data_IF_836046140430
#
_entry.id   IF_836046140430
#
_cell.length_a   1.000
_cell.length_b   1.000
_cell.length_c   1.000
_cell.angle_alpha   90.00
_cell.angle_beta   90.00
_cell.angle_gamma   90.00
#
_symmetry.space_group_name_H-M   'P 1'
#
loop_
_entity.id
_entity.type
_entity.pdbx_description
1 polymer ?
#
# COMPACT_ATOMS: atom_id res chain seq x y z
N UNK A 1 5.75 -18.42 -8.73
CA UNK A 1 6.97 -17.91 -9.33
C UNK A 1 6.75 -17.94 -10.99
N UNK A 2 7.22 -17.06 -11.50
CA UNK A 2 7.00 -16.83 -12.87
C UNK A 2 7.76 -17.15 -13.57
N UNK A 3 7.82 -17.74 -14.82
CA UNK A 3 8.75 -18.53 -16.17
C UNK A 3 9.27 -17.16 -17.22
N UNK A 4 10.43 -17.52 -17.58
CA UNK A 4 10.93 -16.43 -18.44
C UNK A 4 9.29 -16.15 -19.65
N UNK A 5 8.85 -17.58 -20.00
CA UNK A 5 8.02 -17.49 -20.54
C UNK A 5 6.87 -16.31 -20.48
N UNK A 6 6.23 -16.25 -19.42
CA UNK A 6 4.99 -15.36 -18.88
C UNK A 6 5.93 -13.93 -18.87
N UNK A 7 7.20 -13.82 -18.44
CA UNK A 7 7.40 -12.30 -18.35
C UNK A 7 7.86 -11.79 -19.78
N UNK A 8 8.03 -12.91 -20.85
CA UNK A 8 8.16 -12.42 -22.41
C UNK A 8 6.36 -12.23 -22.80
N UNK A 9 5.41 -12.55 -22.39
CA UNK A 9 3.86 -12.87 -22.91
C UNK A 9 3.31 -11.42 -22.23
N UNK A 10 4.12 -11.28 -21.01
CA UNK A 10 2.79 -10.22 -20.00
C UNK A 10 4.11 -8.70 -21.38
N UNK A 11 4.93 -8.81 -21.05
CA UNK A 11 5.81 -7.74 -22.06
C UNK A 11 5.03 -7.47 -23.50
N UNK A 12 5.06 -8.70 -23.85
CA UNK A 12 4.32 -8.45 -25.38
C UNK A 12 2.99 -7.91 -25.39
N UNK A 13 2.31 -8.34 -24.69
CA UNK A 13 1.13 -7.69 -23.77
C UNK A 13 1.07 -6.10 -23.98
N UNK A 14 2.15 -5.42 -23.15
CA UNK A 14 2.42 -4.15 -22.92
C UNK A 14 2.52 -3.22 -24.43
N UNK A 15 3.51 -4.35 -25.14
CA UNK A 15 3.93 -3.90 -26.82
C UNK A 15 2.60 -3.69 -27.62
N UNK A 16 1.47 -4.54 -27.30
CA UNK A 16 0.14 -4.16 -28.35
C UNK A 16 -0.49 -3.07 -27.34
N UNK A 17 -0.80 -2.63 -26.06
CA UNK A 17 -0.94 -1.42 -25.61
C UNK A 17 -0.20 -0.49 -26.21
N UNK A 18 1.13 -0.36 -26.04
CA UNK A 18 1.76 0.98 -26.21
C UNK A 18 2.93 0.75 -27.58
N UNK A 19 2.69 0.87 -28.50
CA UNK A 19 3.22 0.76 -29.36
C UNK A 19 4.57 1.87 -29.38
N UNK A 20 4.72 2.76 -28.70
CA UNK A 20 6.47 2.96 -28.09
C UNK A 20 7.34 2.08 -27.11
N UNK A 21 6.65 0.67 -27.08
CA UNK A 21 7.07 -0.22 -25.73
C UNK A 21 7.91 -0.90 -26.86
N UNK A 22 9.55 -1.03 -26.94
CA UNK A 22 10.17 -1.81 -27.53
C UNK A 22 10.55 -3.13 -26.54
N UNK A 23 10.69 -4.02 -26.75
CA UNK A 23 10.98 -5.52 -26.24
C UNK A 23 12.21 -5.91 -26.63
N UNK A 24 12.81 -5.92 -25.91
CA UNK A 24 14.61 -6.53 -26.24
C UNK A 24 15.15 -7.61 -25.06
N UNK A 25 15.61 -8.13 -25.43
CA UNK A 25 16.22 -9.47 -24.86
C UNK A 25 16.94 -9.35 -23.61
N UNK A 26 17.81 -8.21 -23.42
CA UNK A 26 18.31 -7.75 -22.56
C UNK A 26 17.22 -7.19 -21.52
N UNK A 27 16.03 -6.38 -22.35
CA UNK A 27 15.22 -5.70 -21.08
C UNK A 27 14.21 -6.95 -20.34
N UNK A 28 14.11 -7.88 -21.31
CA UNK A 28 13.40 -9.15 -20.90
C UNK A 28 13.97 -9.89 -19.81
N UNK A 29 15.66 -10.30 -19.65
CA UNK A 29 16.45 -10.80 -18.72
C UNK A 29 16.10 -9.76 -17.57
N UNK A 30 16.46 -8.52 -17.15
CA UNK A 30 16.32 -8.13 -16.61
C UNK A 30 14.64 -7.25 -15.93
N UNK A 31 13.78 -7.53 -16.80
CA UNK A 31 12.36 -7.65 -15.79
C UNK A 31 12.28 -9.22 -15.47
N UNK A 32 12.51 -10.01 -16.37
CA UNK A 32 12.44 -11.96 -15.66
C UNK A 32 13.32 -11.31 -14.12
N UNK A 33 14.40 -11.16 -13.67
CA UNK A 33 15.27 -10.97 -12.42
C UNK A 33 14.51 -10.64 -11.39
N UNK A 34 13.47 -9.25 -12.33
CA UNK A 34 12.59 -8.63 -10.88
C UNK A 34 11.30 -9.46 -10.48
N UNK A 35 10.50 -9.93 -11.52
CA UNK A 35 9.24 -10.46 -11.13
C UNK A 35 9.20 -12.17 -11.15
N UNK A 36 10.34 -12.88 -10.87
CA UNK A 36 10.43 -14.11 -11.00
C UNK A 36 9.56 -14.48 -9.94
N UNK A 37 9.38 -13.77 -8.48
CA UNK A 37 9.08 -13.83 -7.39
C UNK A 37 7.49 -13.65 -7.23
N UNK A 38 7.24 -12.52 -8.28
CA UNK A 38 5.61 -12.60 -8.46
C UNK A 38 5.01 -13.54 -9.03
N UNK A 39 3.64 -13.09 -8.98
CA UNK A 39 2.60 -14.30 -9.94
C UNK A 39 1.97 -13.29 -10.85
N UNK A 40 2.03 -14.13 -12.12
CA UNK A 40 1.69 -13.55 -13.77
C UNK A 40 0.09 -13.21 -13.28
N UNK A 41 -0.74 -13.59 -12.79
CA UNK A 41 -2.42 -13.49 -12.55
C UNK A 41 -2.38 -11.66 -11.72
N UNK A 42 -1.46 -11.56 -11.01
CA UNK A 42 -1.70 -10.37 -10.17
C UNK A 42 -0.91 -9.25 -10.82
N UNK A 43 0.25 -9.90 -12.43
CA UNK A 43 0.76 -8.75 -13.03
C UNK A 43 0.08 -8.17 -13.66
N UNK A 44 -0.88 -9.04 -14.40
CA UNK A 44 -1.94 -8.64 -15.56
C UNK A 44 -2.99 -7.61 -14.72
N UNK A 45 -3.82 -8.18 -13.54
CA UNK A 45 -4.45 -7.52 -13.21
C UNK A 45 -4.23 -5.81 -13.18
N UNK A 46 -2.80 -5.78 -12.06
CA UNK A 46 -1.93 -4.56 -12.32
C UNK A 46 -2.17 -3.96 -13.43
N UNK A 47 -1.12 -4.46 -14.75
CA UNK A 47 -1.36 -3.34 -16.25
C UNK A 47 -2.31 -3.15 -16.44
N UNK A 48 -3.78 -4.24 -16.04
CA UNK A 48 -4.76 -3.35 -16.90
C UNK A 48 -5.57 -2.51 -16.47
N UNK A 49 -5.12 -2.20 -14.87
CA UNK A 49 -5.88 -1.28 -14.27
C UNK A 49 -4.63 -0.31 -13.98
N UNK A 50 -3.89 -0.53 -15.19
CA UNK A 50 -2.74 0.72 -15.39
C UNK A 50 -3.00 1.15 -16.67
N UNK A 51 -3.06 0.65 -17.83
CA UNK A 51 -4.20 0.60 -19.32
C UNK A 51 -4.69 1.38 -18.94
N UNK A 52 -5.91 1.57 -17.91
CA UNK A 52 -7.19 2.35 -17.88
C UNK A 52 -6.40 3.78 -17.44
N UNK A 53 -5.95 3.78 -16.51
CA UNK A 53 -5.05 4.64 -15.55
C UNK A 53 -4.17 5.80 -16.22
N UNK A 54 -3.16 5.35 -17.02
CA UNK A 54 -1.96 5.92 -17.75
C UNK A 54 -2.07 5.66 -19.72
N UNK A 55 -1.91 6.80 -20.52
CA UNK A 55 -1.36 6.67 -21.84
C UNK A 55 0.19 6.14 -22.05
N UNK A 56 0.72 6.32 -20.63
CA UNK A 56 2.21 5.78 -20.81
C UNK A 56 2.81 4.40 -20.55
N UNK A 57 3.67 3.95 -20.87
CA UNK A 57 3.92 2.53 -20.82
C UNK A 57 4.37 2.52 -19.75
N UNK A 58 3.75 1.43 -18.41
CA UNK A 58 4.50 1.17 -17.20
C UNK A 58 5.76 0.66 -16.73
N UNK A 59 6.34 1.32 -16.02
CA UNK A 59 7.49 0.85 -15.36
C UNK A 59 7.75 -0.29 -14.40
N UNK A 60 8.31 -1.00 -14.30
CA UNK A 60 8.58 -2.77 -13.73
C UNK A 60 8.53 -2.14 -12.22
N UNK A 61 9.02 -1.43 -11.80
CA UNK A 61 8.10 -0.56 -10.56
C UNK A 61 6.50 -0.05 -9.94
N UNK A 62 5.98 0.58 -11.25
CA UNK A 62 4.51 0.94 -11.26
C UNK A 62 3.99 -0.72 -10.85
N UNK A 63 4.27 -1.41 -11.74
CA UNK A 63 3.22 -3.34 -11.53
C UNK A 63 3.90 -3.40 -10.35
N UNK A 64 4.71 -3.37 -9.69
CA UNK A 64 5.18 -3.73 -8.18
C UNK A 64 4.67 -3.07 -7.04
N UNK A 65 4.50 -1.81 -7.74
CA UNK A 65 3.77 -0.77 -6.65
C UNK A 65 2.03 -1.08 -6.28
N UNK A 66 1.64 -1.43 -7.38
CA UNK A 66 0.38 -1.90 -7.29
C UNK A 66 -0.16 -3.15 -6.23
N UNK A 67 0.88 -3.95 -6.54
CA UNK A 67 1.34 -5.72 -6.12
C UNK A 67 0.98 -4.90 -4.57
N UNK A 68 2.15 -4.32 -4.17
CA UNK A 68 2.14 -3.59 -2.93
C UNK A 68 1.20 -2.70 -1.90
N UNK A 69 0.31 -2.13 -3.08
CA UNK A 69 -1.07 -1.72 -2.65
C UNK A 69 -2.13 -2.59 -2.49
N UNK A 70 -2.37 -3.43 -3.43
CA UNK A 70 -2.81 -4.34 -3.00
C UNK A 70 -3.03 -5.16 -1.77
N UNK A 71 -1.59 -5.18 -1.33
CA UNK A 71 -1.22 -6.21 -0.45
C UNK A 71 -1.33 -5.59 0.53
N UNK A 72 -1.71 -3.82 0.89
CA UNK A 72 -1.99 -3.54 2.25
C UNK A 72 -3.15 -2.62 2.35
N UNK A 73 -4.07 -3.28 2.45
CA UNK A 73 -5.48 -2.92 3.42
C UNK A 73 -5.92 -3.68 4.22
N UNK A 74 -5.74 -3.90 4.99
CA UNK A 74 -6.00 -4.64 6.38
C UNK A 74 -7.41 -4.40 5.87
N UNK A 75 -8.53 -5.65 6.20
CA UNK A 75 -9.53 -5.70 5.95
C UNK A 75 -10.49 -4.82 7.81
N UNK A 76 -11.64 -4.64 7.53
CA UNK A 76 -12.48 -3.99 8.44
C UNK A 76 -12.24 -4.80 9.88
N UNK A 77 -12.13 -6.38 9.36
CA UNK A 77 -12.03 -6.95 10.28
C UNK A 77 -10.43 -7.48 11.32
N UNK A 78 -9.57 -6.76 10.47
CA UNK A 78 -7.83 -6.47 11.31
C UNK A 78 -8.04 -5.27 11.62
N UNK A 79 -8.90 -4.22 11.06
CA UNK A 79 -8.43 -3.06 12.37
C UNK A 79 -9.96 -3.29 13.68
N UNK A 80 -10.43 -4.13 13.64
CA UNK A 80 -11.14 -4.19 14.73
C UNK A 80 -10.05 -4.68 16.12
N UNK A 81 -9.32 -6.02 15.57
CA UNK A 81 -8.04 -6.74 16.79
C UNK A 81 -7.05 -5.65 16.74
N UNK A 82 -6.46 -4.59 15.76
CA UNK A 82 -5.90 -4.02 16.56
C UNK A 82 -6.48 -2.85 17.58
N UNK A 83 -7.54 -2.43 17.04
CA UNK A 83 -8.73 -1.59 18.28
C UNK A 83 -8.73 -1.94 19.23
N UNK A 84 -8.88 -3.48 19.63
CA UNK A 84 -9.35 -3.95 20.69
C UNK A 84 -7.33 -4.19 21.55
N UNK A 85 -6.99 -3.89 21.06
CA UNK A 85 -5.60 -4.01 21.62
C UNK A 85 -5.05 -3.22 22.60
N UNK A 86 -5.90 -3.11 24.17
CA UNK A 86 -5.46 -2.63 25.78
C UNK A 86 -5.35 -1.22 25.78
N UNK A 87 -6.27 0.00 25.47
CA UNK A 87 -6.05 0.76 26.73
C UNK A 87 -6.84 0.20 27.74
N UNK A 88 -6.29 0.46 28.75
CA UNK A 88 -6.26 -0.07 30.18
C UNK A 88 -6.50 1.31 30.67
N UNK A 89 -8.28 1.95 30.59
CA UNK A 89 -8.56 3.49 31.08
C UNK A 89 -7.83 3.25 32.20
N UNK A 90 -7.25 4.39 32.29
CA UNK A 90 -6.09 4.95 33.42
C UNK A 90 -6.76 5.14 35.04
N UNK A 91 -6.84 4.66 35.94
CA UNK A 91 -7.50 4.57 37.21
C UNK A 91 -7.81 5.72 37.41
N UNK A 92 -9.34 5.84 37.99
CA UNK A 92 -9.79 7.22 38.18
C UNK A 92 -9.27 8.22 38.73
N UNK A 93 -8.44 7.87 39.53
CA UNK A 93 -7.36 8.75 40.45
C UNK A 93 -6.42 9.55 39.54
N UNK A 94 -5.74 8.75 38.57
CA UNK A 94 -4.66 9.16 37.84
C UNK A 94 -5.46 10.15 36.38
N UNK A 95 -6.77 10.23 36.31
CA UNK A 95 -7.67 11.28 36.08
C UNK A 95 -8.63 12.37 36.31
N UNK A 96 -8.26 12.46 37.73
CA UNK A 96 -8.52 13.24 38.90
C UNK A 96 -7.24 14.06 38.89
N UNK A 97 -6.27 13.34 38.90
CA UNK A 97 -5.24 14.15 39.00
C UNK A 97 -4.48 14.96 38.04
N UNK A 98 -5.00 14.77 36.91
CA UNK A 98 -4.19 15.20 35.66
C UNK A 98 -5.61 16.24 35.28
N UNK A 99 -6.81 15.93 36.02
CA UNK A 99 -7.76 17.20 35.61
C UNK A 99 -7.52 18.40 36.23
N UNK A 100 -7.47 17.89 37.54
CA UNK A 100 -7.13 18.92 38.58
C UNK A 100 -4.97 19.52 37.93
N UNK A 101 -4.54 18.99 37.35
CA UNK A 101 -3.44 20.03 36.94
C UNK A 101 -3.73 20.49 35.26
N UNK A 102 -4.42 20.23 34.66
CA UNK A 102 -4.99 20.79 33.50
C UNK A 102 -6.29 22.05 34.53
N UNK A 103 -6.90 21.90 35.02
CA UNK A 103 -7.74 23.11 35.57
C UNK A 103 -6.60 24.16 36.38
N UNK A 104 -5.57 23.69 36.93
CA UNK A 104 -4.70 24.60 37.18
C UNK A 104 -4.06 25.71 36.57
N UNK A 105 -3.49 24.65 35.17
CA UNK A 105 -2.42 25.51 33.96
C UNK A 105 -2.95 26.52 33.24
N UNK A 106 -4.81 25.92 33.31
CA UNK A 106 -5.84 26.68 32.15
C UNK A 106 -6.65 27.76 33.35
N UNK A 107 -6.23 27.94 34.49
CA UNK A 107 -6.63 29.03 35.41
C UNK A 107 -8.30 29.15 35.64
N UNK A 108 -8.58 27.89 35.73
CA UNK A 108 -10.26 28.02 35.79
C UNK A 108 -10.35 27.75 37.02
N UNK A 109 -10.28 28.24 37.73
CA UNK A 109 -10.16 28.78 39.48
C UNK A 109 -10.17 30.23 40.01
N UNK A 110 -10.44 31.31 39.77
CA UNK A 110 -11.45 32.24 39.88
C UNK A 110 -12.20 33.29 39.23
N UNK A 111 -13.36 32.70 39.09
CA UNK A 111 -14.68 33.68 38.57
C UNK A 111 -16.04 33.28 39.86
N UNK A 112 -15.80 34.06 40.81
CA UNK A 112 -16.28 34.54 42.10
C UNK A 112 -15.97 36.07 41.92
N UNK A 113 -16.66 36.55 41.13
CA UNK A 113 -17.61 37.89 41.82
C UNK A 113 -19.01 37.71 42.38
#
# INVERSE_FOLDING_TARGET
MMTKRETFSLMARIAVYYEQFELDQKKLDSWHEVLKECNLEELEAALQAHVSASVYPPKIADLLKKLLEARVVPGPEETASIAAGKDKPASREVIQRELEKVRTILGIGRGES
#
